data_IF_251381581706
#
_entry.id   IF_251381581706
#
_cell.length_a   1.000
_cell.length_b   1.000
_cell.length_c   1.000
_cell.angle_alpha   90.00
_cell.angle_beta   90.00
_cell.angle_gamma   90.00
#
_symmetry.space_group_name_H-M   'P 1'
#
loop_
_entity.id
_entity.type
_entity.pdbx_description
1 polymer ?
#
# COMPACT_ATOMS: atom_id res chain seq x y z
N UNK A 1 -18.17 7.72 10.27
CA UNK A 1 -18.57 7.79 8.84
C UNK A 1 -17.19 8.71 7.72
N UNK A 2 -16.61 8.07 7.29
CA UNK A 2 -15.66 8.91 6.53
C UNK A 2 -15.95 10.19 5.34
N UNK A 3 -15.10 11.01 5.60
CA UNK A 3 -15.28 12.21 5.02
C UNK A 3 -14.36 11.87 3.49
N UNK A 4 -14.60 13.50 2.47
CA UNK A 4 -13.81 13.53 1.53
C UNK A 4 -12.25 13.79 1.67
N UNK A 5 -11.97 13.87 3.14
CA UNK A 5 -10.62 14.85 3.64
C UNK A 5 -9.83 13.05 3.94
N UNK A 6 -10.81 11.78 4.95
CA UNK A 6 -10.08 11.03 4.73
C UNK A 6 -9.59 10.15 3.91
N UNK A 7 -11.06 10.08 2.65
CA UNK A 7 -10.05 9.65 1.60
C UNK A 7 -9.10 9.96 0.81
N UNK A 8 -9.40 11.15 0.62
CA UNK A 8 -7.75 11.45 0.10
C UNK A 8 -6.31 11.75 0.32
N UNK A 9 -6.43 11.52 2.28
CA UNK A 9 -5.62 11.60 2.75
C UNK A 9 -4.89 10.05 3.03
N UNK A 10 -6.09 8.70 2.57
CA UNK A 10 -5.82 7.44 2.36
C UNK A 10 -5.20 7.42 1.21
N UNK A 11 -5.58 8.21 0.14
CA UNK A 11 -4.88 7.61 -1.15
C UNK A 11 -3.76 8.22 -1.38
N UNK A 12 -3.41 9.97 -0.49
CA UNK A 12 -2.05 10.12 -0.67
C UNK A 12 -1.11 9.25 0.06
N UNK A 13 -1.04 8.93 1.21
CA UNK A 13 -0.28 8.01 1.79
C UNK A 13 -0.41 6.71 1.40
N UNK A 14 -1.37 5.93 0.89
CA UNK A 14 -1.26 4.57 -0.19
C UNK A 14 -0.57 5.09 -1.33
N UNK A 15 -0.57 5.89 -1.62
CA UNK A 15 0.64 5.79 -3.09
C UNK A 15 1.97 6.26 -2.64
N UNK A 16 2.18 6.48 -1.56
CA UNK A 16 3.85 7.02 -0.69
C UNK A 16 4.15 5.33 -0.50
N UNK A 17 3.32 4.82 0.08
CA UNK A 17 3.26 3.31 0.23
C UNK A 17 3.87 2.51 -0.90
N UNK A 18 2.97 2.76 -1.91
CA UNK A 18 3.07 2.27 -3.29
C UNK A 18 4.37 2.64 -4.11
N UNK A 19 4.77 3.66 -4.10
CA UNK A 19 6.10 3.58 -4.38
C UNK A 19 7.46 3.55 -3.65
N UNK A 20 7.59 3.47 -2.59
CA UNK A 20 8.14 2.67 -1.59
C UNK A 20 8.28 1.09 -2.08
N UNK A 21 7.27 0.70 -1.86
CA UNK A 21 7.09 -0.71 -2.45
C UNK A 21 7.60 -1.48 -3.71
N UNK A 22 7.42 -0.65 -4.26
CA UNK A 22 7.82 -0.26 -6.38
C UNK A 22 9.29 -0.36 -6.36
N UNK A 23 10.04 0.69 -5.51
CA UNK A 23 11.43 0.62 -5.24
C UNK A 23 12.10 -0.81 -4.57
N UNK A 24 11.37 -1.41 -3.87
CA UNK A 24 12.05 -2.96 -3.31
C UNK A 24 12.56 -2.32 -1.51
N UNK A 25 11.70 -1.21 -1.48
CA UNK A 25 12.24 -0.95 0.22
C UNK A 25 11.23 -2.34 1.68
N UNK A 26 11.54 -2.64 2.13
CA UNK A 26 11.44 -3.55 3.04
C UNK A 26 9.76 -3.15 3.99
N UNK A 27 9.66 -4.15 3.81
CA UNK A 27 8.65 -3.40 5.40
C UNK A 27 8.35 -2.38 6.65
N UNK A 28 9.65 -3.01 6.96
CA UNK A 28 10.03 -2.31 8.28
C UNK A 28 10.17 -0.82 7.91
N UNK A 29 11.32 -0.21 7.01
CA UNK A 29 11.54 0.88 6.20
C UNK A 29 10.29 1.58 5.57
N UNK A 30 9.47 1.30 4.89
CA UNK A 30 7.86 1.33 5.03
C UNK A 30 7.59 2.29 5.82
N UNK A 31 7.60 0.71 7.12
CA UNK A 31 6.58 1.70 8.24
C UNK A 31 7.55 3.00 8.88
N UNK A 32 8.87 2.72 8.78
CA UNK A 32 9.56 4.02 9.80
C UNK A 32 9.48 5.31 8.81
N UNK A 33 8.97 5.27 7.56
CA UNK A 33 8.80 6.68 7.01
C UNK A 33 7.68 6.95 6.91
N UNK A 34 6.66 6.49 7.23
CA UNK A 34 5.10 6.69 7.13
C UNK A 34 4.54 6.80 8.36
N UNK A 35 4.10 8.49 8.44
CA UNK A 35 3.35 8.66 9.30
C UNK A 35 2.00 8.86 9.66
N UNK A 36 1.96 7.22 9.84
CA UNK A 36 1.18 6.10 9.82
C UNK A 36 1.32 5.09 11.02
N UNK A 37 0.23 4.63 11.58
CA UNK A 37 0.33 3.62 12.94
C UNK A 37 0.66 2.05 12.28
N UNK A 38 1.48 1.16 12.74
CA UNK A 38 2.04 0.61 11.80
C UNK A 38 1.15 -0.66 10.98
N UNK A 39 0.07 -0.92 12.43
CA UNK A 39 -1.04 -1.94 11.51
C UNK A 39 -1.86 -0.77 10.32
N UNK A 40 -1.50 -0.12 9.98
CA UNK A 40 -2.28 0.82 9.00
C UNK A 40 -1.22 0.81 7.47
N UNK A 41 -0.25 0.97 7.72
CA UNK A 41 0.89 0.58 6.75
C UNK A 41 1.13 -0.66 6.55
N UNK A 42 0.72 -1.62 7.61
CA UNK A 42 0.92 -3.13 6.84
C UNK A 42 -0.36 -3.77 5.88
N UNK A 43 -1.07 -2.49 6.37
CA UNK A 43 -3.07 -3.27 5.66
C UNK A 43 -2.35 -2.74 4.13
N UNK A 44 -2.16 -1.61 3.99
CA UNK A 44 -1.84 -1.05 2.61
C UNK A 44 -0.38 -1.68 1.94
N UNK A 45 0.57 -2.23 2.35
CA UNK A 45 1.46 -3.45 2.15
C UNK A 45 0.71 -4.35 1.44
N UNK A 46 -0.11 -4.94 2.58
CA UNK A 46 -0.94 -6.44 1.82
C UNK A 46 -1.51 -5.91 0.92
N UNK A 47 -2.53 -4.88 1.12
CA UNK A 47 -3.38 -4.56 -0.19
C UNK A 47 -2.59 -4.38 -1.57
N UNK A 48 -1.37 -4.06 -1.76
CA UNK A 48 -0.60 -3.92 -2.63
C UNK A 48 -0.18 -5.46 -3.13
N UNK A 49 0.45 -5.77 -2.21
CA UNK A 49 0.38 -7.51 -2.82
C UNK A 49 -0.40 -8.15 -3.31
N UNK A 50 -1.59 -7.83 -2.64
CA UNK A 50 -2.77 -8.89 -2.82
C UNK A 50 -3.16 -8.42 -4.64
N UNK A 51 -2.95 -7.01 -4.77
CA UNK A 51 -3.43 -6.97 -6.04
C UNK A 51 -2.29 -7.24 -6.86
N UNK A 52 -1.15 -7.21 -6.84
CA UNK A 52 -0.66 -7.66 -7.47
C UNK A 52 -0.27 -8.81 -7.85
N UNK A 53 -0.52 -9.57 -6.50
CA UNK A 53 -0.84 -11.61 -7.07
C UNK A 53 -2.11 -11.54 -7.88
N UNK A 54 -3.06 -10.81 -8.09
CA UNK A 54 -4.15 -11.09 -8.66
C UNK A 54 -3.47 -10.60 -10.36
N UNK A 55 -3.05 -9.38 -10.42
CA UNK A 55 -2.57 -9.11 -11.83
C UNK A 55 -2.13 -10.13 -12.71
N UNK A 56 -0.88 -10.88 -11.40
CA UNK A 56 0.21 -11.86 -12.34
C UNK A 56 -0.50 -13.05 -12.51
N UNK A 57 -1.66 -13.81 -11.49
CA UNK A 57 -2.43 -14.86 -11.99
C UNK A 57 -3.03 -14.73 -13.30
N UNK A 58 -3.99 -13.36 -13.44
CA UNK A 58 -4.47 -13.06 -14.60
C UNK A 58 -3.58 -13.49 -15.82
N UNK A 59 -2.52 -12.83 -15.42
CA UNK A 59 -1.75 -12.72 -17.06
C UNK A 59 -1.22 -14.10 -17.16
N UNK A 60 -0.64 -14.96 -16.35
CA UNK A 60 -0.44 -16.31 -16.83
C UNK A 60 -1.92 -17.25 -16.52
N UNK A 61 -3.08 -16.90 -16.40
CA UNK A 61 -4.14 -17.87 -16.62
C UNK A 61 -4.78 -17.59 -18.04
N UNK A 62 -4.47 -16.51 -18.58
CA UNK A 62 -4.98 -16.73 -19.60
C UNK A 62 -4.37 -17.06 -20.90
#
# INVERSE_FOLDING_TARGET
MKTYRDEEKYNKNYRKVEAMYRKGYDNKTIIDNMPLPKFETLEMIQKIFAIDRIKEERRIGV
#
